data_IF_931681903376
#
_entry.id   IF_931681903376
#
_cell.length_a   1.000
_cell.length_b   1.000
_cell.length_c   1.000
_cell.angle_alpha   90.00
_cell.angle_beta   90.00
_cell.angle_gamma   90.00
#
_symmetry.space_group_name_H-M   'P 1'
#
loop_
_entity.id
_entity.type
_entity.pdbx_description
1 polymer ?
#
# COMPACT_ATOMS: atom_id res chain seq x y z
N UNK A 1 5.86 -38.46 -26.36
CA UNK A 1 7.03 -36.89 -25.21
C UNK A 1 6.46 -36.45 -23.98
N UNK A 2 6.36 -36.76 -23.22
CA UNK A 2 5.47 -36.39 -21.80
C UNK A 2 6.42 -34.89 -21.30
N UNK A 3 5.57 -34.14 -21.30
CA UNK A 3 6.47 -32.90 -20.67
C UNK A 3 5.81 -32.73 -18.85
N UNK A 4 7.48 -32.61 -18.70
CA UNK A 4 7.82 -32.98 -17.23
C UNK A 4 7.01 -31.49 -16.89
N UNK A 5 5.96 -31.22 -15.96
CA UNK A 5 5.31 -30.13 -15.11
C UNK A 5 6.62 -29.70 -14.39
N UNK A 6 7.25 -28.85 -14.08
CA UNK A 6 8.28 -28.61 -13.25
C UNK A 6 7.41 -27.85 -12.08
N UNK A 7 7.46 -29.31 -10.92
CA UNK A 7 6.98 -28.58 -9.65
C UNK A 7 7.83 -27.54 -8.80
N UNK A 8 7.55 -27.01 -8.15
CA UNK A 8 8.35 -25.98 -7.67
C UNK A 8 8.75 -26.21 -6.31
N UNK A 9 9.26 -26.18 -6.01
CA UNK A 9 10.70 -26.71 -5.07
C UNK A 9 10.20 -26.50 -3.46
N UNK A 10 9.73 -27.42 -2.79
CA UNK A 10 8.89 -27.60 -1.66
C UNK A 10 9.90 -26.53 -0.32
N UNK A 11 9.58 -25.28 -0.28
CA UNK A 11 10.67 -24.52 0.81
C UNK A 11 10.58 -25.37 2.29
N UNK A 12 9.46 -25.88 2.44
CA UNK A 12 9.10 -26.26 3.87
C UNK A 12 8.54 -25.12 4.85
N UNK A 13 8.21 -24.27 4.16
CA UNK A 13 7.67 -22.79 4.79
C UNK A 13 6.31 -22.70 4.30
N UNK A 14 5.29 -22.53 5.40
CA UNK A 14 3.96 -22.22 5.21
C UNK A 14 3.35 -21.27 3.99
N UNK A 15 2.53 -21.45 2.90
CA UNK A 15 2.77 -20.56 2.04
C UNK A 15 1.63 -19.16 3.11
N UNK A 16 2.67 -18.38 2.93
CA UNK A 16 2.25 -16.94 3.29
C UNK A 16 1.16 -16.12 2.35
N UNK A 17 0.16 -15.79 2.47
CA UNK A 17 -0.58 -15.14 1.54
C UNK A 17 0.41 -13.96 0.88
N UNK A 18 0.44 -13.53 -0.52
CA UNK A 18 1.63 -12.89 -0.88
C UNK A 18 0.42 -11.60 -1.27
N UNK A 19 -0.91 -11.62 -1.18
CA UNK A 19 -1.37 -10.57 -1.08
C UNK A 19 -3.02 -10.97 -0.48
N UNK A 20 -3.27 -9.70 0.12
CA UNK A 20 -4.52 -9.58 0.55
C UNK A 20 -5.67 -8.42 -0.40
N UNK A 21 -6.85 -9.14 -1.14
CA UNK A 21 -7.41 -8.18 -1.69
C UNK A 21 -8.40 -7.66 -0.71
N UNK A 22 -8.38 -6.36 -0.64
CA UNK A 22 -9.29 -5.37 0.44
C UNK A 22 -10.79 -5.74 -0.80
N UNK A 23 -11.82 -5.58 -0.35
CA UNK A 23 -12.53 -5.92 -0.42
C UNK A 23 -13.43 -4.57 -1.17
N UNK A 24 -13.55 -4.45 -2.17
CA UNK A 24 -13.84 -3.30 -2.70
C UNK A 24 -15.47 -2.27 -2.07
N UNK A 25 -14.84 -1.12 -2.12
CA UNK A 25 -16.25 -0.39 -1.79
C UNK A 25 -17.36 -0.85 -1.69
N UNK A 26 -18.13 -1.34 -0.95
CA UNK A 26 -19.80 -1.64 -1.27
C UNK A 26 -20.33 -0.78 -1.60
N UNK A 27 -20.93 -0.22 -2.57
CA UNK A 27 -21.86 0.78 -3.31
C UNK A 27 -23.31 0.04 -2.89
N UNK A 28 -23.33 0.35 -1.63
CA UNK A 28 -24.92 -0.53 -1.14
C UNK A 28 -25.18 -0.48 0.06
N UNK A 29 -23.98 0.19 1.19
CA UNK A 29 -24.84 0.69 2.22
C UNK A 29 -26.40 1.59 2.18
N UNK A 30 -27.46 1.07 2.15
CA UNK A 30 -28.45 1.96 2.16
C UNK A 30 -28.56 2.66 3.49
N UNK A 31 -28.29 3.99 2.97
CA UNK A 31 -28.19 5.57 3.19
C UNK A 31 -29.94 5.59 3.21
N UNK A 32 -30.18 6.31 4.76
CA UNK A 32 -31.32 6.44 4.49
C UNK A 32 -32.08 7.10 3.82
N UNK A 33 -31.84 7.65 2.66
CA UNK A 33 -32.59 8.24 1.60
C UNK A 33 -31.87 7.57 0.00
N UNK A 34 -32.48 7.28 -0.77
CA UNK A 34 -32.81 6.30 -1.47
C UNK A 34 -32.07 7.69 -2.93
N UNK A 35 -31.05 8.26 -2.56
CA UNK A 35 -30.29 8.49 -3.82
C UNK A 35 -29.39 7.36 -4.46
N UNK A 36 -29.16 7.19 -5.54
CA UNK A 36 -28.21 6.44 -5.80
C UNK A 36 -27.02 6.49 -5.86
N UNK A 37 -26.00 5.50 -4.87
CA UNK A 37 -25.18 6.65 -4.30
C UNK A 37 -23.86 6.94 -5.76
N UNK A 38 -23.49 7.23 -6.02
CA UNK A 38 -22.05 7.67 -6.80
C UNK A 38 -21.21 6.50 -5.74
N UNK A 39 -20.24 6.42 -6.20
CA UNK A 39 -19.31 5.80 -5.35
C UNK A 39 -18.70 6.81 -4.40
N UNK A 40 -17.97 6.12 -3.45
CA UNK A 40 -17.27 7.74 -2.60
C UNK A 40 -15.62 7.70 -3.64
N UNK A 41 -15.31 9.33 -3.68
CA UNK A 41 -14.34 9.22 -4.72
C UNK A 41 -13.22 8.93 -4.02
N UNK A 42 -12.30 8.27 -5.00
CA UNK A 42 -10.97 7.56 -4.20
C UNK A 42 -9.58 8.77 -3.90
N UNK A 43 -9.04 8.35 -2.82
CA UNK A 43 -7.84 9.47 -2.63
C UNK A 43 -6.60 9.31 -4.10
N UNK A 44 -5.56 10.14 -3.56
CA UNK A 44 -4.68 9.45 -4.56
C UNK A 44 -3.82 8.29 -4.37
N UNK A 45 -4.25 7.91 -3.15
CA UNK A 45 -3.61 6.27 -3.13
C UNK A 45 -4.67 5.24 -3.77
N UNK A 46 -5.55 6.11 -4.68
CA UNK A 46 -6.76 4.56 -4.78
C UNK A 46 -7.69 4.21 -3.95
N UNK A 47 -7.57 4.78 -2.45
CA UNK A 47 -8.55 4.23 -1.58
C UNK A 47 -9.61 4.78 -1.32
N UNK A 48 -10.52 4.16 -0.71
CA UNK A 48 -11.75 4.75 -0.10
C UNK A 48 -11.50 5.56 1.30
N UNK A 49 -11.82 6.91 2.22
CA UNK A 49 -11.64 7.00 3.22
C UNK A 49 -12.18 5.76 4.06
N UNK A 50 -13.08 4.70 4.28
CA UNK A 50 -13.02 3.92 4.73
C UNK A 50 -11.96 2.57 4.97
N UNK A 51 -11.48 2.43 3.99
CA UNK A 51 -10.70 1.18 3.27
C UNK A 51 -9.17 1.74 4.34
N UNK A 52 -9.26 3.32 3.88
CA UNK A 52 -8.03 3.67 4.50
C UNK A 52 -7.96 3.87 6.22
N UNK A 53 -8.96 4.14 6.82
CA UNK A 53 -9.15 3.97 7.99
C UNK A 53 -8.92 2.44 8.44
N UNK A 54 -9.68 1.82 7.98
CA UNK A 54 -9.38 -0.05 8.32
C UNK A 54 -7.72 -0.20 8.36
N UNK A 55 -7.50 0.13 7.02
CA UNK A 55 -5.49 -0.19 7.20
C UNK A 55 -4.86 0.89 8.46
N UNK A 56 -5.41 1.98 8.33
CA UNK A 56 -4.64 2.75 9.35
C UNK A 56 -4.94 1.98 10.64
N UNK A 57 -6.45 1.95 10.83
CA UNK A 57 -6.90 0.86 12.60
C UNK A 57 -6.04 -0.68 12.28
N UNK A 58 -5.91 -1.08 11.42
CA UNK A 58 -4.84 -2.65 11.50
C UNK A 58 -3.76 -2.60 11.45
N UNK A 59 -2.69 -1.07 11.47
CA UNK A 59 -1.13 -1.39 11.34
C UNK A 59 -1.26 -0.18 12.75
N UNK A 60 -2.18 0.19 13.21
CA UNK A 60 -1.93 1.21 14.80
C UNK A 60 -2.50 0.79 15.77
N UNK A 61 -1.65 1.22 16.52
CA UNK A 61 -2.46 0.93 18.35
C UNK A 61 -3.36 2.72 18.54
N UNK A 62 -4.34 2.26 19.88
CA UNK A 62 -4.66 4.09 20.10
C UNK A 62 -4.06 5.21 20.10
N UNK A 63 -2.87 5.16 20.58
CA UNK A 63 -2.26 6.49 20.23
C UNK A 63 -0.90 6.69 19.41
N UNK A 64 -1.50 5.83 18.78
CA UNK A 64 0.02 5.37 17.47
C UNK A 64 -0.01 6.82 16.41
N UNK A 65 1.18 7.41 16.49
CA UNK A 65 1.57 8.96 15.47
C UNK A 65 1.63 8.12 14.15
N UNK A 66 0.76 8.44 13.31
CA UNK A 66 0.66 8.16 11.67
C UNK A 66 1.34 9.64 11.25
N UNK A 67 2.43 9.13 10.46
CA UNK A 67 2.99 10.13 9.27
C UNK A 67 2.55 9.88 7.72
N UNK A 68 2.08 10.77 7.25
CA UNK A 68 1.80 10.39 6.02
C UNK A 68 2.69 11.45 5.06
N UNK A 69 3.90 10.73 4.31
CA UNK A 69 4.42 11.60 3.68
C UNK A 69 3.59 12.48 2.42
N UNK A 70 2.85 12.42 2.20
CA UNK A 70 2.02 12.54 0.62
C UNK A 70 1.47 14.24 1.20
N UNK A 71 0.68 14.10 2.57
CA UNK A 71 0.09 15.36 3.31
C UNK A 71 -1.91 14.50 2.40
N UNK A 72 -1.73 13.50 2.25
CA UNK A 72 -3.18 13.13 1.46
C UNK A 72 -4.84 13.75 2.59
N UNK A 73 -5.45 14.43 2.50
CA UNK A 73 -6.72 15.02 2.99
C UNK A 73 -7.21 13.54 3.98
N UNK A 74 -7.54 12.48 2.75
CA UNK A 74 -7.99 11.53 3.30
C UNK A 74 -7.42 10.73 4.53
N UNK A 75 -6.38 10.52 4.94
CA UNK A 75 -5.64 10.10 5.71
C UNK A 75 -5.70 11.11 6.97
N UNK A 76 -5.08 12.28 7.05
CA UNK A 76 -6.14 13.17 8.33
C UNK A 76 -7.07 12.88 8.75
N UNK A 77 -8.09 12.89 7.59
CA UNK A 77 -9.34 12.30 8.22
C UNK A 77 -9.58 11.34 8.47
N UNK A 78 -8.96 10.49 8.06
CA UNK A 78 -9.26 8.96 8.64
C UNK A 78 -8.29 8.60 10.40
N UNK A 79 -7.20 9.67 10.61
CA UNK A 79 -6.26 9.72 10.91
C UNK A 79 -7.08 10.18 12.80
N UNK A 80 -8.13 11.37 11.93
CA UNK A 80 -8.90 12.34 13.16
C UNK A 80 -10.05 11.78 13.31
N UNK A 81 -10.87 10.25 12.87
CA UNK A 81 -11.95 9.39 12.93
C UNK A 81 -11.53 8.63 13.39
N UNK A 82 -10.22 8.00 14.02
CA UNK A 82 -9.80 7.07 14.56
C UNK A 82 -9.66 7.44 15.97
N UNK A 83 -9.18 8.88 16.68
CA UNK A 83 -8.37 9.04 17.38
C UNK A 83 -7.36 8.84 17.32
N UNK A 84 -6.24 8.79 16.68
CA UNK A 84 -4.98 8.83 16.34
C UNK A 84 -3.99 10.27 16.15
N UNK A 85 -3.05 10.37 16.56
CA UNK A 85 -2.01 11.28 16.38
C UNK A 85 -1.59 11.41 15.15
N UNK A 86 -1.61 12.61 14.08
CA UNK A 86 -0.96 13.20 13.01
C UNK A 86 0.51 13.75 13.35
N UNK A 87 1.32 13.09 12.50
CA UNK A 87 2.27 13.78 12.30
C UNK A 87 3.00 14.96 10.94
N UNK A 88 3.86 16.14 11.37
CA UNK A 88 3.95 16.77 10.55
C UNK A 88 4.85 15.78 9.46
N UNK A 89 4.88 15.83 8.44
CA UNK A 89 6.12 15.18 7.31
C UNK A 89 7.06 15.93 7.49
N UNK A 90 7.87 14.87 7.30
CA UNK A 90 9.78 15.45 7.29
C UNK A 90 9.71 16.18 5.85
N UNK A 91 10.37 17.67 6.40
CA UNK A 91 10.81 18.33 5.69
C UNK A 91 11.86 17.41 4.43
N UNK A 92 11.91 18.06 3.33
CA UNK A 92 12.75 16.89 2.13
C UNK A 92 14.09 17.05 3.01
N UNK A 93 14.76 17.85 3.70
CA UNK A 93 15.44 17.61 4.87
C UNK A 93 15.41 16.30 5.70
N UNK A 94 16.08 15.05 5.41
CA UNK A 94 15.69 13.99 6.53
C UNK A 94 16.45 13.68 7.76
N UNK A 95 17.35 15.53 8.21
CA UNK A 95 17.48 15.77 9.17
C UNK A 95 16.68 16.18 10.35
N UNK A 96 15.69 17.09 10.01
CA UNK A 96 14.40 17.45 10.96
C UNK A 96 13.65 16.43 11.19
N UNK A 97 13.50 15.45 10.39
CA UNK A 97 12.72 14.04 10.72
C UNK A 97 13.35 13.24 12.04
N UNK A 98 14.92 13.14 11.81
CA UNK A 98 15.65 12.58 12.72
C UNK A 98 15.65 13.30 13.87
N UNK A 99 15.66 14.57 14.13
CA UNK A 99 15.58 15.57 15.59
C UNK A 99 14.12 15.78 15.96
N UNK A 100 12.87 15.29 14.78
CA UNK A 100 11.47 14.89 15.54
C UNK A 100 11.84 13.87 15.93
N UNK A 101 11.89 12.64 15.81
CA UNK A 101 12.52 10.78 16.26
C UNK A 101 13.46 11.30 17.46
N UNK A 102 14.22 12.24 17.90
CA UNK A 102 14.61 12.61 19.35
C UNK A 102 13.72 13.63 20.13
N UNK A 103 12.82 13.68 19.74
CA UNK A 103 11.77 14.10 20.90
C UNK A 103 11.05 12.95 21.32
N UNK A 104 11.59 11.36 20.58
CA UNK A 104 10.70 10.39 21.06
C UNK A 104 9.40 10.43 20.45
N UNK A 105 9.08 10.60 19.92
CA UNK A 105 7.75 10.76 19.17
C UNK A 105 8.04 9.89 18.09
N UNK A 106 8.72 8.59 18.00
CA UNK A 106 8.26 7.45 17.17
C UNK A 106 7.15 7.53 16.44
N UNK A 107 6.87 7.06 15.01
CA UNK A 107 5.48 6.75 14.69
C UNK A 107 4.76 4.99 14.65
N UNK A 108 3.70 4.89 14.68
CA UNK A 108 3.29 3.76 14.96
C UNK A 108 3.31 3.50 13.45
N UNK A 109 2.50 4.40 12.36
CA UNK A 109 2.53 4.00 10.79
C UNK A 109 3.19 5.57 10.35
N UNK A 110 3.91 4.69 8.99
CA UNK A 110 4.00 5.85 8.22
C UNK A 110 3.99 5.29 6.48
N UNK A 111 3.12 6.00 5.77
CA UNK A 111 2.61 6.10 4.63
C UNK A 111 3.14 7.29 3.54
N UNK A 112 3.37 6.17 2.58
CA UNK A 112 4.33 6.66 1.53
C UNK A 112 3.76 6.62 0.15
N UNK A 113 3.18 7.18 -1.00
CA UNK A 113 3.32 7.40 -2.59
C UNK A 113 4.74 7.28 -3.01
N UNK A 114 4.56 6.42 -4.23
CA UNK A 114 5.53 6.21 -5.03
C UNK A 114 5.08 6.40 -6.73
N UNK A 115 5.86 7.07 -7.30
CA UNK A 115 6.81 7.91 -7.24
C UNK A 115 6.55 9.23 -6.48
N UNK A 116 7.83 9.59 -6.14
CA UNK A 116 7.84 10.98 -5.33
C UNK A 116 8.94 11.52 -5.38
N UNK A 117 8.95 13.25 -5.53
CA UNK A 117 10.07 14.14 -6.06
C UNK A 117 10.99 13.64 -5.15
N UNK A 118 12.15 13.50 -6.39
CA UNK A 118 13.70 13.36 -5.51
C UNK A 118 13.96 11.87 -5.16
N UNK A 119 12.78 10.42 -5.45
CA UNK A 119 12.96 9.40 -5.68
C UNK A 119 12.89 8.61 -6.70
N UNK A 120 13.80 8.01 -7.55
CA UNK A 120 13.90 7.04 -8.09
C UNK A 120 13.41 5.79 -7.64
N UNK A 121 12.64 5.19 -7.75
CA UNK A 121 12.00 3.31 -7.54
C UNK A 121 12.92 2.75 -8.30
N UNK A 122 13.63 3.00 -9.80
CA UNK A 122 14.52 2.44 -10.15
C UNK A 122 16.23 2.47 -9.89
N UNK A 123 16.44 3.11 -8.67
CA UNK A 123 17.90 3.78 -7.97
C UNK A 123 17.68 2.81 -6.33
N UNK A 124 17.62 1.42 -6.81
CA UNK A 124 17.35 0.58 -5.29
C UNK A 124 18.74 0.96 -3.74
N UNK A 125 19.69 1.67 -4.15
CA UNK A 125 20.67 2.23 -3.50
C UNK A 125 20.05 3.63 -2.97
N UNK A 126 19.63 4.55 -3.71
CA UNK A 126 19.20 5.34 -3.03
C UNK A 126 18.12 5.33 -2.31
N UNK A 127 17.09 3.89 -2.52
CA UNK A 127 15.75 4.21 -2.58
C UNK A 127 15.64 3.65 -0.74
N UNK A 128 16.97 2.75 -0.54
CA UNK A 128 17.46 2.02 0.79
C UNK A 128 17.91 3.20 1.48
N UNK A 129 18.59 3.96 1.62
CA UNK A 129 19.43 5.49 1.73
C UNK A 129 17.70 6.04 2.42
N UNK A 130 16.68 6.02 1.53
CA UNK A 130 15.89 6.99 2.05
C UNK A 130 15.00 6.32 3.41
N UNK A 131 14.36 4.87 3.08
CA UNK A 131 14.10 3.65 3.58
C UNK A 131 14.82 3.75 5.25
N UNK A 132 16.08 3.89 5.18
CA UNK A 132 16.91 3.80 6.49
C UNK A 132 16.62 5.43 7.33
N UNK A 133 16.62 6.59 6.58
CA UNK A 133 15.69 7.61 7.56
C UNK A 133 14.63 6.98 7.84
N UNK A 134 12.98 6.85 7.54
CA UNK A 134 12.12 6.30 7.56
C UNK A 134 11.78 5.11 8.40
N UNK A 135 12.82 4.06 8.82
CA UNK A 135 12.93 3.27 9.42
C UNK A 135 13.40 4.07 10.88
N UNK A 136 13.79 4.64 10.90
CA UNK A 136 14.18 5.77 12.03
C UNK A 136 13.14 6.25 12.52
N UNK A 137 12.39 6.76 11.67
CA UNK A 137 11.35 7.29 12.25
C UNK A 137 10.53 6.57 12.91
N UNK A 138 10.20 5.22 12.94
CA UNK A 138 9.65 4.20 13.27
C UNK A 138 9.55 3.75 14.58
N UNK A 139 8.33 3.48 15.68
CA UNK A 139 9.12 2.74 16.68
C UNK A 139 9.44 1.45 16.55
N UNK A 140 9.81 0.69 17.18
CA UNK A 140 9.79 -0.88 17.44
C UNK A 140 8.66 -1.22 16.57
N UNK A 141 8.41 -2.37 15.99
CA UNK A 141 7.06 -3.12 15.20
C UNK A 141 5.88 -2.28 14.91
N UNK A 142 7.01 -0.99 14.81
CA UNK A 142 6.18 0.25 13.22
C UNK A 142 6.25 -0.29 12.35
N UNK A 143 5.64 0.00 11.39
CA UNK A 143 4.95 -0.31 10.25
C UNK A 143 5.38 1.24 8.82
N UNK A 144 5.66 0.52 8.03
CA UNK A 144 5.70 1.48 6.51
C UNK A 144 4.95 0.87 5.72
N UNK A 145 3.83 1.79 5.12
CA UNK A 145 2.64 1.38 3.97
C UNK A 145 3.51 1.99 2.72
N UNK A 146 3.80 1.31 1.77
CA UNK A 146 3.43 2.39 0.95
C UNK A 146 3.02 1.89 -0.52
N UNK A 147 2.15 2.86 -1.31
CA UNK A 147 1.66 2.78 -1.72
C UNK A 147 2.30 2.64 -3.53
N UNK A 148 2.36 2.32 -4.36
CA UNK A 148 2.62 1.94 -5.83
C UNK A 148 1.78 2.35 -6.86
N UNK A 149 2.16 3.24 -7.47
CA UNK A 149 1.22 4.21 -8.09
C UNK A 149 1.03 2.56 -9.28
N UNK A 150 0.26 2.68 -10.32
CA UNK A 150 0.22 1.91 -11.55
C UNK A 150 1.34 1.71 -12.57
N UNK A 151 1.88 2.92 -12.63
CA UNK A 151 3.82 3.02 -13.84
C UNK A 151 4.46 1.96 -12.65
N UNK A 152 4.62 2.03 -10.79
CA UNK A 152 5.58 1.71 -10.64
C UNK A 152 5.46 0.35 -9.94
N UNK A 153 3.98 -0.24 -10.03
CA UNK A 153 3.62 -1.49 -9.16
C UNK A 153 4.13 -2.89 -9.86
N UNK A 154 4.45 -2.99 -11.19
CA UNK A 154 4.54 -4.43 -11.72
C UNK A 154 6.09 -3.85 -11.83
N UNK A 155 7.05 -3.43 -12.11
CA UNK A 155 8.49 -3.00 -12.26
C UNK A 155 9.22 -3.40 -11.35
N UNK A 156 8.80 -2.10 -10.02
CA UNK A 156 9.39 -1.87 -8.95
C UNK A 156 9.16 -2.43 -7.37
N UNK A 157 8.09 -3.46 -7.46
CA UNK A 157 7.70 -4.24 -6.70
C UNK A 157 8.85 -4.61 -5.56
N UNK A 158 9.74 -5.74 -6.76
CA UNK A 158 10.85 -6.62 -5.97
C UNK A 158 11.58 -5.38 -5.69
N UNK A 159 11.98 -4.36 -6.74
CA UNK A 159 13.50 -3.12 -5.89
C UNK A 159 12.88 -2.76 -4.69
N UNK A 160 11.58 -2.12 -4.59
CA UNK A 160 11.76 -1.55 -3.16
C UNK A 160 11.67 -2.52 -2.18
N UNK A 161 10.87 -4.03 -2.49
CA UNK A 161 11.14 -4.73 -1.35
C UNK A 161 12.46 -5.28 -0.79
N UNK A 162 13.83 -5.29 -2.01
CA UNK A 162 15.22 -4.81 -1.65
C UNK A 162 15.78 -4.13 -1.23
N UNK A 163 14.89 -2.88 -1.42
CA UNK A 163 15.91 -1.08 -0.73
C UNK A 163 15.20 -1.73 0.79
N UNK A 164 14.20 -1.96 1.26
CA UNK A 164 13.62 -2.08 2.36
C UNK A 164 14.31 -2.63 3.23
N UNK A 165 14.62 -4.37 2.63
CA UNK A 165 15.39 -5.07 3.30
C UNK A 165 16.67 -4.43 3.57
N UNK A 166 17.51 -4.09 2.67
CA UNK A 166 18.40 -3.18 3.17
C UNK A 166 18.58 -1.94 3.91
N UNK A 167 17.63 -1.47 4.22
CA UNK A 167 17.19 -1.02 5.12
C UNK A 167 16.80 -1.06 6.74
N UNK A 168 16.83 -2.01 6.79
CA UNK A 168 16.34 -3.31 8.24
C UNK A 168 15.13 -3.10 8.14
N UNK A 169 14.16 -3.34 7.35
CA UNK A 169 12.88 -3.31 6.92
C UNK A 169 12.38 -4.65 6.80
N UNK A 170 11.49 -5.32 7.20
CA UNK A 170 11.00 -6.65 7.24
C UNK A 170 9.97 -6.46 6.12
N UNK A 171 9.71 -7.20 4.83
CA UNK A 171 8.65 -7.01 4.18
C UNK A 171 7.63 -8.01 5.02
N UNK A 172 6.45 -7.36 5.20
CA UNK A 172 5.54 -7.90 5.42
C UNK A 172 4.22 -8.97 4.60
N UNK A 173 3.93 -7.67 4.15
CA UNK A 173 2.41 -8.24 3.26
C UNK A 173 2.51 -7.28 2.12
N UNK A 174 1.68 -7.82 0.85
CA UNK A 174 1.62 -6.77 -1.12
C UNK A 174 0.06 -6.83 -0.22
N UNK A 175 -0.38 -5.62 -0.69
CA UNK A 175 -2.00 -5.69 -0.47
C UNK A 175 -2.65 -5.01 -2.04
N UNK A 176 -4.05 -5.63 -2.11
CA UNK A 176 -4.35 -5.55 -3.84
C UNK A 176 -5.52 -4.38 -3.04
N UNK A 177 -5.87 -3.19 -3.65
CA UNK A 177 -6.78 -2.75 -3.25
C UNK A 177 -7.86 -2.45 -4.44
N UNK A 178 -8.48 -3.24 -5.13
CA UNK A 178 -9.93 -3.21 -6.20
C UNK A 178 -10.24 -2.05 -5.45
N UNK A 179 -10.52 -0.67 -6.95
CA UNK A 179 -11.42 0.11 -6.84
C UNK A 179 -12.37 -0.48 -7.38
N UNK A 180 -13.02 -1.07 -8.70
CA UNK A 180 -14.39 -1.70 -9.14
C UNK A 180 -14.24 -3.24 -7.99
N UNK A 181 -15.49 -3.61 -8.47
CA UNK A 181 -15.98 -4.82 -8.37
C UNK A 181 -15.11 -5.73 -9.27
N UNK A 182 -14.76 -6.97 -8.59
CA UNK A 182 -13.69 -8.23 -9.61
C UNK A 182 -15.36 -8.61 -9.87
N UNK A 183 -15.49 -8.36 -11.49
CA UNK A 183 -16.59 -9.61 -12.45
C UNK A 183 -16.14 -10.37 -12.23
N UNK A 184 -16.86 -11.68 -11.45
CA UNK A 184 -16.63 -12.53 -11.68
C UNK A 184 -16.54 -13.47 -13.14
N UNK A 185 -17.50 -12.98 -13.65
CA UNK A 185 -17.77 -13.70 -14.86
C UNK A 185 -16.56 -12.42 -15.95
N UNK A 186 -15.50 -13.46 -16.72
CA UNK A 186 -15.27 -12.25 -17.56
C UNK A 186 -15.75 -13.01 -19.18
N UNK A 187 -16.56 -12.08 -19.62
CA UNK A 187 -17.57 -12.17 -20.71
C UNK A 187 -16.44 -12.51 -22.30
N UNK A 188 -15.26 -12.48 -22.10
CA UNK A 188 -14.49 -12.18 -23.11
C UNK A 188 -13.49 -13.90 -22.83
N UNK A 189 -13.90 -14.37 -21.71
CA UNK A 189 -13.48 -16.04 -21.46
C UNK A 189 -14.51 -16.94 -22.40
N UNK A 190 -15.70 -16.62 -22.35
CA UNK A 190 -17.04 -17.22 -22.81
C UNK A 190 -16.55 -17.28 -24.45
N UNK A 191 -16.79 -18.09 -25.33
CA UNK A 191 -16.27 -18.19 -26.59
C UNK A 191 -17.87 -17.13 -27.26
N UNK A 192 -18.66 -17.26 -27.02
CA UNK A 192 -20.35 -16.68 -27.95
C UNK A 192 -19.82 -15.54 -27.87
N UNK A 193 -19.27 -14.79 -26.09
CA UNK A 193 -19.71 -13.06 -26.02
C UNK A 193 -18.46 -12.43 -26.26
N UNK A 194 -17.29 -13.41 -26.54
CA UNK A 194 -15.38 -12.64 -26.78
C UNK A 194 -15.86 -12.10 -28.00
N UNK A 195 -16.65 -12.17 -29.05
CA UNK A 195 -16.54 -11.63 -30.25
C UNK A 195 -17.45 -10.37 -30.36
N UNK A 196 -18.06 -10.04 -29.27
CA UNK A 196 -18.99 -8.61 -28.76
C UNK A 196 -18.67 -8.14 -28.08
N UNK A 197 -17.60 -8.48 -27.10
CA UNK A 197 -17.31 -7.66 -26.11
C UNK A 197 -16.01 -6.71 -26.76
N UNK A 198 -16.76 -5.19 -26.19
CA UNK A 198 -15.61 -4.67 -26.50
C UNK A 198 -14.13 -4.51 -26.10
N UNK A 199 -13.10 -4.01 -26.84
CA UNK A 199 -11.73 -4.37 -25.91
C UNK A 199 -11.93 -4.10 -24.51
N UNK A 200 -11.08 -4.57 -23.80
CA UNK A 200 -10.37 -4.23 -22.59
C UNK A 200 -9.50 -2.72 -22.33
N UNK A 201 -8.71 -2.92 -23.34
CA UNK A 201 -7.71 -2.25 -23.57
C UNK A 201 -8.02 -0.98 -24.15
N UNK A 202 -7.83 0.39 -23.08
CA UNK A 202 -8.10 1.71 -23.90
C UNK A 202 -6.26 1.87 -24.30
N UNK A 203 -6.20 2.37 -25.49
CA UNK A 203 -4.68 2.59 -25.85
C UNK A 203 -3.59 1.42 -25.74
N UNK A 204 -4.43 0.40 -25.79
CA UNK A 204 -3.51 -1.25 -25.42
C UNK A 204 -3.18 -1.68 -24.24
N UNK A 205 -3.69 -0.81 -22.98
CA UNK A 205 -3.60 -0.63 -21.75
C UNK A 205 -5.10 -0.76 -20.84
N UNK A 206 -5.13 -1.64 -19.77
CA UNK A 206 -6.01 -1.84 -19.06
C UNK A 206 -6.36 -0.91 -18.25
N UNK A 207 -7.64 -0.24 -17.90
CA UNK A 207 -8.09 0.89 -17.24
C UNK A 207 -7.14 0.68 -15.37
N UNK A 208 -6.97 1.23 -14.64
CA UNK A 208 -6.00 0.84 -13.45
C UNK A 208 -7.47 0.69 -12.83
N UNK A 209 -8.02 -0.76 -12.77
CA UNK A 209 -8.61 -1.26 -11.09
C UNK A 209 -8.32 -1.76 -10.13
N UNK A 210 -6.97 -1.25 -9.50
CA UNK A 210 -6.65 -1.42 -8.24
C UNK A 210 -5.04 -0.62 -7.88
N UNK A 211 -5.11 -0.46 -6.73
CA UNK A 211 -3.73 -0.17 -6.41
C UNK A 211 -2.80 -0.98 -5.32
N UNK A 212 -1.87 -0.59 -5.73
CA UNK A 212 -1.19 -2.19 -4.94
C UNK A 212 0.19 -1.35 -4.14
N UNK A 213 -0.19 -1.53 -2.40
CA UNK A 213 0.52 -1.41 -1.56
C UNK A 213 1.45 -2.20 -0.68
N UNK A 214 2.45 -2.29 -0.60
CA UNK A 214 3.54 -3.19 0.01
C UNK A 214 3.86 -2.80 1.64
N UNK A 215 3.32 -3.35 2.25
CA UNK A 215 3.93 -3.72 4.04
C UNK A 215 4.75 -3.76 4.43
N UNK A 216 5.61 -3.40 5.64
CA UNK A 216 6.97 -3.28 5.85
C UNK A 216 6.74 -3.44 7.43
N UNK A 217 7.73 -3.81 8.42
CA UNK A 217 7.62 -3.82 9.76
C UNK A 217 9.34 -3.50 10.12
N UNK A 218 9.30 -2.03 10.76
CA UNK A 218 10.51 -1.94 11.11
C UNK A 218 10.76 -2.54 12.55
N UNK A 219 11.80 -3.75 12.48
CA UNK A 219 12.05 -4.70 13.39
C UNK A 219 12.29 -4.14 15.00
N UNK A 220 11.66 -4.44 15.94
CA UNK A 220 12.01 -3.85 17.03
C UNK A 220 13.71 -4.29 17.59
N UNK A 221 14.67 -3.56 18.25
CA UNK A 221 16.10 -4.14 18.75
C UNK A 221 15.25 -5.01 19.32
N UNK A 222 15.35 -6.36 19.13
CA UNK A 222 15.77 -7.40 19.48
C UNK A 222 17.05 -7.21 20.91
N UNK A 223 16.87 -6.77 22.00
CA UNK A 223 18.14 -6.43 23.04
C UNK A 223 17.82 -7.82 23.08
N UNK A 224 19.22 -8.37 22.96
CA UNK A 224 20.14 -9.56 23.56
C UNK A 224 21.39 -9.35 24.53
#
# INVERSE_FOLDING_TARGET
MPRRSAQPADTGLPPVPIAILLPPPVAGYPRPDGIASDPAPLDEYGLTPRTLARLIATYTRHDDLVIDLDHDDAVASAVAWLGRRTGVPFPEDTRRALDSVREGQRAGLLIVRLPRSGIDPSDPPSLASVMLGWRAALRPGGSLLMALTTACARDHSTTVIAAARVAGLRYHQHLIAAYRPLVEDEPRAEALTAASTRPALVDGRHDPAHASFLSFIADGDSDA
#
